data_IF_097175047154
#
_entry.id   IF_097175047154
#
_cell.length_a   1.000
_cell.length_b   1.000
_cell.length_c   1.000
_cell.angle_alpha   90.00
_cell.angle_beta   90.00
_cell.angle_gamma   90.00
#
_symmetry.space_group_name_H-M   'P 1'
#
loop_
_entity.id
_entity.type
_entity.pdbx_description
1 polymer ?
#
# COMPACT_ATOMS: atom_id res chain seq x y z
N UNK A 1 6.75 -9.44 3.02
CA UNK A 1 7.38 -7.86 2.92
C UNK A 1 7.36 -6.94 4.10
N UNK A 2 8.03 -7.01 4.75
CA UNK A 2 8.33 -6.46 5.99
C UNK A 2 8.60 -4.77 5.80
N UNK A 3 8.88 -4.19 4.66
CA UNK A 3 9.54 -3.04 4.80
C UNK A 3 8.65 -1.82 3.64
N UNK A 4 7.41 -2.27 3.58
CA UNK A 4 6.14 -1.78 2.97
C UNK A 4 6.72 -1.77 1.03
N UNK A 5 6.34 -0.62 0.27
CA UNK A 5 6.73 -0.43 -0.82
C UNK A 5 7.51 0.51 -1.23
N UNK A 6 8.44 0.84 -2.55
CA UNK A 6 9.35 1.77 -2.70
C UNK A 6 8.58 2.83 -2.65
N UNK A 7 7.44 3.50 -2.84
CA UNK A 7 6.42 4.26 -3.48
C UNK A 7 6.70 4.78 -1.09
N UNK A 8 6.41 4.39 -0.24
CA UNK A 8 6.87 4.21 0.85
C UNK A 8 8.49 5.04 1.69
N UNK A 9 8.74 3.92 0.94
CA UNK A 9 10.38 4.54 0.69
C UNK A 9 10.08 6.20 0.58
N UNK A 10 10.21 6.40 -0.73
CA UNK A 10 10.10 7.65 -1.64
C UNK A 10 9.47 8.97 -1.03
N UNK A 11 8.36 8.44 -0.35
CA UNK A 11 7.83 9.23 0.79
C UNK A 11 8.88 10.11 2.03
N UNK A 12 9.47 8.75 2.65
CA UNK A 12 10.52 9.02 4.20
C UNK A 12 11.52 9.80 3.72
N UNK A 13 12.28 8.99 2.38
CA UNK A 13 13.60 9.61 2.09
C UNK A 13 14.00 10.16 1.04
N UNK A 14 12.34 11.05 0.94
CA UNK A 14 13.21 11.82 -0.45
C UNK A 14 13.43 11.54 -1.54
N UNK A 15 14.62 11.25 -1.43
CA UNK A 15 15.35 10.82 -2.69
C UNK A 15 16.57 9.70 -2.25
N UNK A 16 16.51 8.63 -3.73
CA UNK A 16 17.07 7.51 -3.39
C UNK A 16 18.30 7.74 -4.11
N UNK A 17 19.46 7.57 -3.35
CA UNK A 17 21.23 7.48 -3.61
C UNK A 17 21.27 6.51 -5.22
N UNK A 18 21.99 6.94 -6.20
CA UNK A 18 22.37 6.42 -7.39
C UNK A 18 22.47 4.46 -6.91
N UNK A 19 23.51 4.43 -6.04
CA UNK A 19 24.28 3.72 -5.64
C UNK A 19 23.20 2.32 -5.20
N UNK A 20 22.67 2.76 -4.46
CA UNK A 20 20.80 2.14 -4.25
C UNK A 20 20.27 1.90 -5.09
N UNK A 21 19.84 2.50 -5.53
CA UNK A 21 19.00 2.52 -7.16
C UNK A 21 19.69 1.13 -8.10
N UNK A 22 20.79 1.57 -8.49
CA UNK A 22 21.79 0.25 -8.96
C UNK A 22 21.37 -1.05 -8.61
N UNK A 23 21.30 -1.18 -7.23
CA UNK A 23 21.47 -2.39 -6.23
C UNK A 23 19.88 -2.75 -6.26
N UNK A 24 19.25 -2.23 -5.92
CA UNK A 24 17.32 -2.54 -6.17
C UNK A 24 17.57 -2.91 -7.64
N UNK A 25 17.71 -2.13 -8.71
CA UNK A 25 17.82 -2.61 -9.86
C UNK A 25 18.21 -4.03 -10.27
N UNK A 26 19.50 -3.89 -9.83
CA UNK A 26 20.11 -5.32 -10.11
C UNK A 26 19.15 -7.01 -9.22
N UNK A 27 18.54 -6.60 -8.52
CA UNK A 27 17.55 -7.38 -7.91
C UNK A 27 16.15 -7.45 -8.71
N UNK A 28 15.61 -6.13 -9.52
CA UNK A 28 14.29 -6.23 -10.22
C UNK A 28 14.30 -6.72 -11.58
N UNK A 29 15.34 -6.04 -12.35
CA UNK A 29 15.29 -6.76 -13.79
C UNK A 29 16.00 -8.05 -14.16
N UNK A 30 16.59 -8.94 -13.30
CA UNK A 30 16.30 -9.95 -13.27
C UNK A 30 15.18 -10.41 -13.10
N UNK A 31 14.40 -10.51 -12.04
CA UNK A 31 13.10 -10.57 -11.57
C UNK A 31 11.66 -10.26 -13.14
N UNK A 32 12.25 -9.42 -13.80
CA UNK A 32 11.75 -8.44 -14.69
C UNK A 32 12.00 -9.77 -15.78
N UNK A 33 12.97 -9.92 -16.22
CA UNK A 33 13.61 -10.45 -17.08
C UNK A 33 12.82 -12.09 -16.96
N UNK A 34 12.75 -12.70 -16.18
CA UNK A 34 12.40 -13.88 -15.76
C UNK A 34 10.84 -13.61 -16.30
N UNK A 35 9.80 -12.82 -15.97
CA UNK A 35 8.89 -12.34 -16.17
C UNK A 35 8.49 -12.75 -17.71
N UNK A 36 9.22 -11.84 -18.63
CA UNK A 36 9.67 -12.00 -20.01
C UNK A 36 9.64 -13.16 -21.28
N UNK A 37 10.68 -13.62 -20.66
CA UNK A 37 11.51 -14.83 -21.38
C UNK A 37 11.11 -15.79 -20.97
N UNK A 38 11.28 -16.26 -19.88
CA UNK A 38 10.32 -17.48 -19.06
C UNK A 38 9.06 -17.70 -19.02
N UNK A 39 8.21 -16.89 -18.30
CA UNK A 39 6.56 -16.83 -18.17
C UNK A 39 5.77 -16.21 -19.34
N UNK A 40 6.71 -15.23 -20.03
CA UNK A 40 6.16 -15.28 -21.46
C UNK A 40 5.18 -13.83 -20.78
N UNK A 41 5.01 -13.22 -20.20
CA UNK A 41 3.99 -12.39 -19.54
C UNK A 41 4.61 -10.59 -19.42
N UNK A 42 4.15 -9.55 -19.83
CA UNK A 42 3.94 -8.72 -19.32
C UNK A 42 3.42 -8.04 -18.08
N UNK A 43 4.13 -7.63 -17.15
CA UNK A 43 3.89 -6.94 -15.94
C UNK A 43 2.48 -5.86 -16.37
N UNK A 44 2.68 -4.77 -17.27
CA UNK A 44 1.83 -3.81 -17.23
C UNK A 44 1.58 -2.92 -16.06
N UNK A 45 2.23 -3.11 -15.09
CA UNK A 45 1.80 -2.02 -14.12
C UNK A 45 3.23 -2.00 -13.25
N UNK A 46 4.68 -1.85 -13.85
CA UNK A 46 5.68 -1.46 -13.06
C UNK A 46 5.48 0.08 -12.58
N UNK A 47 5.55 0.71 -10.84
CA UNK A 47 5.60 1.82 -10.41
C UNK A 47 5.83 1.40 -8.97
N UNK A 48 6.34 2.66 -8.19
CA UNK A 48 6.99 2.40 -6.98
C UNK A 48 6.37 1.57 -5.96
N UNK A 49 4.84 1.63 -6.08
CA UNK A 49 4.17 0.97 -5.02
C UNK A 49 3.75 -0.27 -5.10
N UNK A 50 4.59 -1.22 -6.96
CA UNK A 50 4.20 -2.10 -6.92
C UNK A 50 5.56 -3.16 -7.01
N UNK A 51 6.98 -1.98 -6.36
CA UNK A 51 7.93 -2.97 -5.89
C UNK A 51 7.87 -2.71 -4.88
N UNK A 52 7.81 -4.65 -4.23
CA UNK A 52 8.36 -4.27 -2.60
C UNK A 52 9.10 -4.36 -1.84
N UNK A 53 9.34 -4.01 -0.58
CA UNK A 53 11.23 -4.47 -0.02
C UNK A 53 10.65 -5.15 1.37
N UNK A 54 11.91 -5.59 1.74
CA UNK A 54 11.66 -6.23 2.66
C UNK A 54 13.35 -5.36 3.99
N UNK A 55 13.30 -5.83 5.17
CA UNK A 55 14.29 -5.34 6.27
C UNK A 55 15.87 -6.03 6.19
N UNK A 56 15.20 -7.02 4.91
CA UNK A 56 16.79 -7.29 4.73
C UNK A 56 17.29 -7.50 3.70
N UNK A 57 16.53 -6.39 2.50
CA UNK A 57 16.97 -6.32 1.65
C UNK A 57 16.62 -6.47 0.41
N UNK A 58 15.95 -7.44 0.13
CA UNK A 58 15.31 -7.74 -0.54
C UNK A 58 14.23 -6.77 -1.62
N UNK A 59 14.37 -7.04 -2.58
CA UNK A 59 13.33 -5.89 -3.51
C UNK A 59 12.27 -7.15 -4.47
N UNK A 60 10.75 -7.10 -4.32
CA UNK A 60 10.12 -7.77 -5.24
C UNK A 60 8.85 -6.94 -6.13
N UNK A 61 8.50 -7.44 -6.58
CA UNK A 61 7.98 -7.44 -7.95
C UNK A 61 6.15 -8.33 -8.09
N UNK A 62 5.50 -6.86 -7.28
CA UNK A 62 3.83 -7.14 -6.43
C UNK A 62 2.59 -6.97 -7.80
N UNK A 63 1.68 -7.20 -7.63
CA UNK A 63 0.00 -6.93 -7.87
C UNK A 63 0.72 -7.03 -9.53
N UNK A 64 0.92 -8.05 -10.20
CA UNK A 64 0.40 -8.70 -11.36
C UNK A 64 -1.37 -8.50 -11.74
N UNK A 65 -1.66 -7.39 -11.79
CA UNK A 65 -3.13 -7.07 -11.97
C UNK A 65 -3.48 -7.79 -13.06
N UNK A 66 -4.83 -8.86 -12.86
CA UNK A 66 -5.92 -9.13 -12.95
C UNK A 66 -6.37 -9.17 -14.78
N UNK A 67 -6.27 -9.88 -15.53
CA UNK A 67 -7.18 -10.24 -16.76
C UNK A 67 -8.46 -9.59 -16.60
N UNK A 68 -8.33 -8.23 -17.37
CA UNK A 68 -9.71 -7.94 -17.11
C UNK A 68 -10.75 -8.57 -18.14
N UNK A 69 -11.82 -8.75 -17.40
CA UNK A 69 -13.52 -9.22 -17.78
C UNK A 69 -14.11 -8.20 -16.91
N UNK A 70 -14.68 -7.03 -17.71
CA UNK A 70 -15.09 -6.21 -17.37
C UNK A 70 -17.09 -6.64 -17.55
N UNK A 71 -17.12 -6.41 -16.08
CA UNK A 71 -18.54 -5.97 -16.28
C UNK A 71 -19.59 -5.30 -14.97
N UNK A 72 -20.00 -4.53 -15.18
CA UNK A 72 -21.03 -3.44 -14.41
C UNK A 72 -20.30 -2.55 -13.11
N UNK A 73 -21.08 -1.27 -14.22
CA UNK A 73 -21.58 0.21 -13.10
C UNK A 73 -21.81 -0.02 -11.57
N UNK A 74 -21.70 1.29 -10.45
CA UNK A 74 -22.41 2.26 -10.66
C UNK A 74 -21.43 3.29 -10.25
N UNK A 75 -22.21 4.81 -10.24
CA UNK A 75 -21.50 5.83 -9.20
C UNK A 75 -20.30 6.68 -8.57
N UNK A 76 -20.58 7.86 -9.18
CA UNK A 76 -20.08 9.64 -8.80
C UNK A 76 -18.28 9.46 -7.38
N UNK A 77 -18.43 8.53 -6.57
CA UNK A 77 -17.66 8.12 -5.82
C UNK A 77 -16.35 7.04 -7.06
N UNK A 78 -16.86 6.25 -7.42
CA UNK A 78 -16.63 5.77 -8.63
C UNK A 78 -15.60 6.55 -9.63
N UNK A 79 -16.13 8.11 -9.79
CA UNK A 79 -15.60 9.02 -11.07
C UNK A 79 -14.25 9.24 -10.23
N UNK A 80 -14.29 9.66 -8.48
CA UNK A 80 -13.09 10.33 -8.03
C UNK A 80 -11.88 8.97 -8.24
N UNK A 81 -12.40 7.98 -7.61
CA UNK A 81 -11.49 6.68 -7.40
C UNK A 81 -10.85 6.07 -8.78
N UNK A 82 -11.38 5.82 -9.89
CA UNK A 82 -11.26 5.85 -11.23
C UNK A 82 -10.63 6.64 -11.57
N UNK A 83 -10.64 8.35 -11.35
CA UNK A 83 -10.25 9.49 -11.91
C UNK A 83 -8.66 8.79 -11.38
N UNK A 84 -8.46 9.09 -10.06
CA UNK A 84 -7.06 8.52 -9.56
C UNK A 84 -6.38 7.31 -9.80
N UNK A 85 -7.30 6.12 -9.63
CA UNK A 85 -6.77 4.63 -9.93
C UNK A 85 -6.75 4.73 -11.75
N UNK A 86 -6.93 5.68 -12.63
CA UNK A 86 -6.79 5.57 -13.48
C UNK A 86 -5.33 6.46 -14.09
N UNK A 87 -5.55 7.84 -13.54
CA UNK A 87 -4.06 8.43 -13.71
C UNK A 87 -3.17 7.64 -12.97
N UNK A 88 -3.13 6.95 -11.74
CA UNK A 88 -2.00 6.23 -11.39
C UNK A 88 -1.76 5.06 -12.47
N UNK A 89 -3.29 4.62 -12.77
CA UNK A 89 -2.82 3.54 -14.20
C UNK A 89 -1.83 3.77 -15.11
N UNK A 90 -2.03 5.14 -15.76
CA UNK A 90 -1.39 5.86 -16.67
C UNK A 90 -0.39 6.67 -16.32
N UNK A 91 -0.11 6.70 -15.71
CA UNK A 91 1.16 7.73 -15.04
C UNK A 91 2.60 7.17 -15.42
N UNK A 92 2.81 6.22 -15.17
CA UNK A 92 3.34 5.11 -16.04
C UNK A 92 3.30 4.25 -17.33
N UNK A 93 2.72 4.35 -18.03
CA UNK A 93 2.39 3.83 -19.38
C UNK A 93 2.80 4.31 -20.19
N UNK A 94 3.62 3.35 -21.67
CA UNK A 94 4.36 3.83 -22.81
C UNK A 94 3.89 4.28 -23.81
N UNK A 95 4.58 4.74 -24.77
CA UNK A 95 4.09 5.74 -25.73
C UNK A 95 3.17 4.90 -26.36
N UNK A 96 3.58 3.63 -26.63
CA UNK A 96 2.49 2.69 -27.43
C UNK A 96 1.48 2.31 -26.78
N UNK A 97 1.51 2.38 -25.22
CA UNK A 97 0.09 1.50 -24.74
C UNK A 97 -0.67 2.96 -25.05
N UNK A 98 -0.47 4.09 -25.15
CA UNK A 98 -1.67 4.83 -24.75
C UNK A 98 -2.40 5.11 -26.45
N UNK A 99 -1.13 5.14 -27.46
CA UNK A 99 -1.56 5.17 -28.92
C UNK A 99 -2.57 3.37 -28.71
N UNK A 100 -2.75 3.13 -28.13
CA UNK A 100 -3.81 1.13 -28.48
C UNK A 100 -2.71 0.56 -29.54
N UNK A 101 -1.63 0.63 -29.81
CA UNK A 101 -0.23 0.24 -30.54
C UNK A 101 -0.28 -1.28 -29.80
N UNK A 102 0.46 -1.88 -30.67
CA UNK A 102 1.11 -3.45 -30.32
C UNK A 102 2.08 -3.27 -29.20
N UNK A 103 2.15 -3.55 -28.22
CA UNK A 103 2.90 -3.30 -27.18
C UNK A 103 3.64 -4.74 -26.67
N UNK A 104 4.72 -4.88 -26.25
CA UNK A 104 5.12 -5.83 -25.55
C UNK A 104 5.87 -5.90 -24.39
N UNK A 105 6.93 -6.28 -24.20
CA UNK A 105 8.04 -6.44 -23.07
C UNK A 105 8.68 -4.89 -22.49
N UNK A 106 8.64 -4.39 -23.65
CA UNK A 106 9.09 -3.03 -23.68
C UNK A 106 8.67 -1.87 -22.94
N UNK A 107 7.59 -2.25 -22.79
CA UNK A 107 6.33 -1.54 -22.23
C UNK A 107 6.69 -1.12 -20.66
N UNK A 108 7.82 -2.20 -20.12
CA UNK A 108 7.59 -2.31 -18.66
C UNK A 108 8.94 -1.99 -18.37
N UNK A 109 9.71 -1.81 -19.26
CA UNK A 109 11.27 -0.97 -19.45
C UNK A 109 10.83 0.28 -19.23
N UNK A 110 9.50 1.27 -19.83
CA UNK A 110 9.39 2.25 -19.54
C UNK A 110 9.36 2.60 -18.22
N UNK A 111 7.53 1.76 -17.75
CA UNK A 111 6.99 2.22 -16.41
C UNK A 111 8.22 1.62 -15.39
N UNK A 112 9.59 1.00 -15.45
CA UNK A 112 10.27 0.42 -14.62
C UNK A 112 11.29 1.97 -14.53
N UNK A 113 11.64 2.35 -15.71
CA UNK A 113 12.29 3.84 -15.81
C UNK A 113 11.67 4.91 -15.27
N UNK A 114 10.12 5.51 -15.67
CA UNK A 114 9.66 6.11 -14.78
C UNK A 114 9.90 6.08 -13.45
N UNK A 115 9.68 4.65 -12.93
CA UNK A 115 9.78 4.29 -11.50
C UNK A 115 11.30 4.57 -10.97
N UNK A 116 12.34 4.49 -11.58
CA UNK A 116 13.65 4.66 -10.97
C UNK A 116 13.76 6.25 -11.09
N UNK A 117 13.13 7.13 -11.94
CA UNK A 117 13.79 8.18 -12.25
C UNK A 117 12.93 9.42 -11.09
N UNK A 118 12.01 9.03 -11.01
CA UNK A 118 11.10 9.27 -10.08
C UNK A 118 11.79 9.42 -8.11
N UNK A 119 12.13 7.64 -7.94
CA UNK A 119 12.91 7.62 -7.12
C UNK A 119 14.28 8.19 -6.81
N UNK A 120 14.53 8.60 -7.67
CA UNK A 120 15.99 9.45 -7.70
C UNK A 120 15.83 11.18 -7.38
N UNK A 121 14.58 11.30 -8.02
CA UNK A 121 14.22 13.23 -8.16
C UNK A 121 13.32 13.25 -6.94
N UNK A 122 12.19 12.54 -6.39
CA UNK A 122 11.66 12.98 -5.56
C UNK A 122 10.15 13.15 -6.43
N UNK A 123 10.08 13.40 -7.29
CA UNK A 123 9.26 14.00 -8.45
C UNK A 123 9.07 13.18 -9.74
N UNK A 124 7.98 13.12 -9.80
CA UNK A 124 6.95 12.40 -10.93
C UNK A 124 7.80 13.33 -12.36
N UNK A 125 8.52 12.96 -13.23
CA UNK A 125 8.89 13.36 -14.20
C UNK A 125 8.19 14.37 -15.25
N UNK A 126 6.68 14.15 -15.51
CA UNK A 126 5.85 14.79 -16.23
C UNK A 126 4.68 15.93 -15.45
N UNK A 127 4.08 16.69 -15.91
CA UNK A 127 3.22 17.59 -15.14
C UNK A 127 1.99 16.91 -14.96
N UNK A 128 0.83 16.63 -13.77
CA UNK A 128 0.12 16.32 -13.50
C UNK A 128 -1.18 17.01 -13.91
N UNK A 129 -0.63 18.35 -13.09
CA UNK A 129 -1.80 19.53 -13.47
C UNK A 129 -2.66 19.60 -14.23
N UNK A 130 -2.67 19.42 -15.39
CA UNK A 130 -3.55 19.83 -16.67
C UNK A 130 -4.68 18.19 -16.69
N UNK A 131 -4.08 17.04 -15.84
CA UNK A 131 -5.30 16.05 -16.08
C UNK A 131 -4.37 14.83 -16.87
N UNK A 132 -5.11 14.23 -17.06
CA UNK A 132 -4.97 12.59 -17.77
C UNK A 132 -4.50 13.16 -19.29
N UNK A 133 -5.68 14.08 -19.96
CA UNK A 133 -5.18 13.99 -21.46
C UNK A 133 -3.82 14.93 -21.64
N UNK A 134 -3.81 15.62 -21.04
CA UNK A 134 -2.12 16.29 -20.72
C UNK A 134 -1.26 15.96 -20.74
N UNK A 135 -1.37 14.92 -19.80
CA UNK A 135 -0.07 13.99 -19.45
C UNK A 135 0.06 12.68 -20.16
N UNK A 136 -0.83 12.48 -20.83
CA UNK A 136 -0.82 11.32 -22.37
C UNK A 136 -0.30 12.70 -23.41
N UNK A 137 -0.43 13.64 -23.97
CA UNK A 137 0.53 14.36 -24.53
C UNK A 137 1.23 14.74 -24.78
N UNK A 138 1.57 14.89 -23.27
CA UNK A 138 3.18 15.12 -22.94
C UNK A 138 4.55 14.09 -22.67
N UNK A 139 3.58 12.34 -22.79
CA UNK A 139 4.05 11.23 -22.54
C UNK A 139 4.19 10.85 -24.27
N UNK A 140 3.33 11.52 -25.21
CA UNK A 140 3.83 11.10 -26.59
C UNK A 140 4.51 12.38 -27.66
N UNK A 141 4.32 13.43 -27.10
CA UNK A 141 4.82 14.70 -27.81
C UNK A 141 6.22 15.22 -27.13
N UNK A 142 6.05 15.10 -25.73
CA UNK A 142 6.97 15.96 -25.50
C UNK A 142 8.25 14.95 -25.53
N UNK A 143 9.48 15.76 -25.06
CA UNK A 143 11.03 15.23 -25.34
C UNK A 143 10.73 14.59 -23.84
N UNK A 144 11.43 13.39 -23.88
CA UNK A 144 11.71 12.63 -22.96
C UNK A 144 12.26 12.69 -21.78
N UNK A 145 11.89 12.97 -20.13
CA UNK A 145 12.56 13.40 -19.61
C UNK A 145 13.71 12.98 -18.88
N UNK A 146 14.62 13.73 -18.79
CA UNK A 146 16.19 13.51 -18.42
C UNK A 146 16.90 13.85 -16.93
N UNK A 147 17.53 13.00 -16.39
CA UNK A 147 18.05 13.89 -15.23
C UNK A 147 18.98 14.91 -15.57
N UNK A 148 19.34 15.96 -14.46
CA UNK A 148 19.82 16.97 -14.43
C UNK A 148 21.42 16.43 -14.31
N UNK A 149 22.20 16.86 -15.42
CA UNK A 149 23.53 16.05 -16.08
C UNK A 149 24.82 16.96 -14.90
N UNK A 150 24.26 17.82 -14.05
CA UNK A 150 25.05 18.26 -12.84
C UNK A 150 24.97 17.59 -11.58
N UNK A 151 23.63 17.06 -11.63
CA UNK A 151 23.18 16.27 -9.87
C UNK A 151 23.82 15.13 -10.42
N UNK A 152 23.08 13.99 -11.31
CA UNK A 152 23.60 12.62 -11.74
C UNK A 152 25.09 12.35 -12.52
N UNK A 153 25.35 11.31 -12.60
CA UNK A 153 26.16 10.46 -13.16
C UNK A 153 25.68 10.45 -14.88
N UNK A 154 26.63 10.71 -15.43
CA UNK A 154 26.57 10.53 -17.12
C UNK A 154 26.10 8.87 -17.50
N UNK A 155 26.46 7.99 -16.79
CA UNK A 155 26.01 6.66 -16.74
C UNK A 155 24.58 6.78 -16.30
N UNK A 156 23.87 7.20 -15.21
CA UNK A 156 22.64 6.77 -14.83
C UNK A 156 22.02 8.12 -15.73
N UNK A 157 22.64 9.13 -15.94
CA UNK A 157 21.81 10.06 -17.30
C UNK A 157 21.92 9.04 -18.67
N UNK A 158 22.93 8.48 -19.33
CA UNK A 158 22.35 7.86 -20.13
C UNK A 158 21.84 6.14 -19.87
N UNK A 159 21.78 5.53 -18.74
CA UNK A 159 20.56 4.58 -18.37
C UNK A 159 19.27 5.66 -18.63
N UNK A 160 19.06 5.83 -18.07
CA UNK A 160 18.25 7.29 -18.25
C UNK A 160 17.76 7.06 -19.47
N UNK A 161 17.99 7.54 -20.88
CA UNK A 161 17.66 8.05 -21.82
C UNK A 161 17.58 6.79 -22.35
N UNK A 162 18.31 5.90 -22.25
CA UNK A 162 18.00 4.52 -23.05
C UNK A 162 16.92 3.85 -23.03
N UNK A 163 16.19 3.73 -21.64
CA UNK A 163 15.21 3.35 -21.44
C UNK A 163 13.52 4.12 -21.91
N UNK A 164 13.53 5.16 -21.76
CA UNK A 164 12.98 6.40 -21.80
C UNK A 164 12.89 6.76 -23.94
N UNK A 165 13.16 5.69 -24.38
CA UNK A 165 13.18 5.95 -26.12
C UNK A 165 11.36 5.92 -26.22
N UNK A 166 11.13 6.49 -27.21
CA UNK A 166 9.45 6.86 -27.87
C UNK A 166 8.88 5.57 -28.29
N UNK A 167 10.17 5.06 -29.37
CA UNK A 167 9.95 3.79 -30.22
C UNK A 167 10.52 2.65 -28.77
N UNK A 168 9.35 1.59 -28.73
CA UNK A 168 9.85 0.49 -28.42
C UNK A 168 10.30 -0.27 -28.51
N UNK A 169 11.10 -0.62 -29.95
CA UNK A 169 11.97 -1.63 -30.52
C UNK A 169 13.39 -0.70 -30.23
N UNK A 170 13.65 0.39 -30.03
CA UNK A 170 15.11 1.11 -29.83
C UNK A 170 15.33 0.85 -28.00
N UNK A 171 14.25 0.43 -27.26
CA UNK A 171 14.39 0.23 -25.90
C UNK A 171 14.78 -1.24 -25.20
N UNK A 172 15.94 -1.18 -24.46
CA UNK A 172 17.07 -2.15 -24.41
C UNK A 172 16.12 -3.58 -23.79
N UNK A 173 16.37 -4.58 -23.68
CA UNK A 173 16.09 -5.91 -22.83
C UNK A 173 16.83 -5.74 -21.97
N UNK A 174 16.00 -6.33 -20.58
CA UNK A 174 16.38 -6.55 -19.20
C UNK A 174 17.86 -7.40 -19.04
N UNK A 175 18.03 -8.21 -19.68
CA UNK A 175 19.66 -8.59 -20.11
C UNK A 175 20.57 -7.67 -20.53
N UNK A 176 20.28 -7.03 -21.12
CA UNK A 176 21.35 -5.53 -21.89
C UNK A 176 21.29 -4.23 -20.61
N UNK A 177 20.01 -4.17 -20.08
CA UNK A 177 20.25 -3.53 -18.84
C UNK A 177 20.91 -3.60 -17.88
N UNK A 178 21.17 -5.34 -17.21
CA UNK A 178 21.95 -5.96 -16.45
C UNK A 178 23.44 -5.24 -16.96
N UNK A 179 23.86 -5.33 -18.14
CA UNK A 179 25.31 -5.39 -18.46
C UNK A 179 25.52 -3.68 -18.50
N UNK A 180 24.54 -2.75 -18.58
CA UNK A 180 24.57 -1.37 -19.12
C UNK A 180 26.03 -0.77 -17.58
N UNK A 181 26.57 0.10 -18.26
CA UNK A 181 27.84 1.39 -17.38
C UNK A 181 27.42 1.66 -16.16
N UNK A 182 25.99 2.23 -16.28
CA UNK A 182 25.51 2.27 -14.76
C UNK A 182 25.63 1.21 -13.79
N UNK A 183 24.55 0.10 -14.11
CA UNK A 183 25.00 -0.95 -13.29
C UNK A 183 26.22 -1.83 -13.17
N UNK A 184 27.37 -1.65 -13.99
CA UNK A 184 28.50 -2.11 -13.76
C UNK A 184 29.40 -1.44 -12.54
N UNK A 185 29.12 0.12 -12.85
CA UNK A 185 29.76 1.55 -11.93
C UNK A 185 29.28 1.13 -10.91
N UNK A 186 28.11 0.26 -10.16
CA UNK A 186 27.92 0.40 -8.24
C UNK A 186 27.57 -0.63 -7.96
N UNK A 187 28.43 -2.38 -9.43
CA UNK A 187 27.40 -3.48 -8.89
C UNK A 187 28.86 -3.87 -7.87
N UNK A 188 29.74 -3.59 -7.47
CA UNK A 188 31.04 -3.68 -6.68
C UNK A 188 30.48 -3.00 -5.13
N UNK A 189 29.71 -1.96 -5.46
CA UNK A 189 29.49 -0.73 -4.13
C UNK A 189 29.27 -1.75 -2.99
N UNK A 190 30.03 -1.75 -1.43
CA UNK A 190 29.19 -2.35 -0.51
C UNK A 190 28.28 -1.75 0.01
N UNK A 191 27.22 -1.61 -1.00
CA UNK A 191 25.56 -0.87 -0.57
C UNK A 191 24.90 -2.17 0.73
N UNK A 192 24.54 -1.31 1.61
CA UNK A 192 23.20 -2.38 2.30
C UNK A 192 22.17 -1.74 2.38
N UNK A 193 20.98 -2.54 1.45
CA UNK A 193 19.94 -2.27 1.30
C UNK A 193 19.71 -2.66 2.35
N UNK A 194 19.78 -3.41 3.07
CA UNK A 194 19.07 -3.68 4.95
C UNK A 194 18.98 -2.25 5.36
N UNK A 195 20.08 -1.95 5.49
CA UNK A 195 20.49 -0.84 6.60
C UNK A 195 19.34 0.70 6.10
N UNK A 196 19.71 0.74 4.36
CA UNK A 196 19.20 1.64 3.63
C UNK A 196 17.49 1.92 4.24
N UNK A 197 16.74 0.39 3.79
CA UNK A 197 15.03 0.23 4.28
C UNK A 197 14.86 0.34 5.30
N UNK A 198 15.59 -0.26 6.55
CA UNK A 198 15.54 0.04 7.91
C UNK A 198 15.60 1.00 8.71
N UNK A 199 16.54 2.43 7.81
CA UNK A 199 16.30 3.98 8.10
C UNK A 199 15.27 4.63 7.77
N UNK A 200 14.76 3.99 6.77
CA UNK A 200 13.40 4.58 5.76
C UNK A 200 11.84 4.22 6.83
N UNK A 201 12.40 3.14 7.86
CA UNK A 201 10.87 2.06 8.22
C UNK A 201 10.48 3.06 9.47
N UNK A 202 9.65 3.17 9.39
CA UNK A 202 8.90 3.93 10.61
C UNK A 202 7.81 3.34 10.82
N UNK A 203 7.48 2.17 12.12
CA UNK A 203 6.95 1.49 12.78
C UNK A 203 5.50 1.82 13.43
N UNK A 204 5.60 3.65 13.24
CA UNK A 204 4.66 4.45 13.50
C UNK A 204 3.39 4.04 12.31
N UNK A 205 4.14 4.74 11.24
CA UNK A 205 3.47 4.65 9.88
C UNK A 205 3.14 3.26 9.29
N UNK A 206 3.50 1.89 9.71
CA UNK A 206 2.98 0.73 9.90
C UNK A 206 1.88 0.43 10.71
N UNK A 207 1.95 0.89 12.15
CA UNK A 207 0.94 0.90 12.94
C UNK A 207 0.18 1.88 12.86
N UNK A 208 0.18 2.93 12.03
CA UNK A 208 -1.28 3.65 11.15
C UNK A 208 -1.75 3.06 10.06
N UNK A 209 -1.30 2.35 8.93
CA UNK A 209 -1.63 1.65 7.85
C UNK A 209 -2.31 0.48 8.45
N UNK A 210 -1.93 0.19 9.14
CA UNK A 210 -2.56 -1.35 10.27
C UNK A 210 -3.89 -0.56 10.75
N UNK A 211 -3.87 0.13 11.15
CA UNK A 211 -5.24 1.04 12.09
C UNK A 211 -6.47 1.67 10.74
N UNK A 212 -5.50 1.90 9.82
CA UNK A 212 -6.56 2.33 8.21
C UNK A 212 -7.09 0.52 7.86
N UNK A 213 -6.26 0.01 7.61
CA UNK A 213 -7.01 -1.57 7.29
C UNK A 213 -7.72 -2.30 8.47
N UNK A 214 -7.44 -1.83 9.37
CA UNK A 214 -8.59 -2.42 10.88
C UNK A 214 -10.01 -1.33 10.71
N UNK A 215 -9.86 0.06 10.16
CA UNK A 215 -11.03 0.93 10.13
C UNK A 215 -11.81 0.30 9.47
N UNK A 216 -11.39 0.49 7.85
CA UNK A 216 -11.82 -0.32 6.36
C UNK A 216 -12.58 -1.52 6.58
N UNK A 217 -11.83 -2.35 7.92
CA UNK A 217 -12.30 -3.91 8.25
C UNK A 217 -13.90 -3.68 8.72
N UNK A 218 -13.16 -2.95 9.59
CA UNK A 218 -14.94 -2.02 10.77
C UNK A 218 -16.16 -2.03 9.47
N UNK A 219 -15.59 -0.69 9.03
CA UNK A 219 -16.28 -0.17 8.00
C UNK A 219 -17.12 -1.28 7.23
N UNK A 220 -16.63 -2.30 6.54
CA UNK A 220 -16.76 -2.95 5.83
C UNK A 220 -18.12 -3.76 6.49
N UNK A 221 -17.76 -4.51 7.92
CA UNK A 221 -18.49 -5.52 8.35
C UNK A 221 -20.15 -4.35 8.21
N UNK A 222 -20.10 -3.40 8.73
CA UNK A 222 -21.25 -2.45 9.20
C UNK A 222 -21.90 -2.25 7.89
N UNK A 223 -21.35 -1.46 6.69
CA UNK A 223 -22.00 -0.54 5.65
C UNK A 223 -21.10 -1.21 4.09
N UNK A 224 -20.82 -2.45 4.20
CA UNK A 224 -20.22 -2.74 3.00
C UNK A 224 -21.37 -3.30 1.71
N UNK A 225 -20.76 -4.11 0.94
CA UNK A 225 -21.79 -4.97 -0.15
C UNK A 225 -21.89 -6.35 0.09
N UNK A 226 -22.70 -7.09 0.15
CA UNK A 226 -22.40 -8.47 0.38
C UNK A 226 -21.35 -9.27 -0.19
N UNK A 227 -20.74 -8.54 -1.67
CA UNK A 227 -19.91 -9.30 -2.20
C UNK A 227 -18.23 -8.88 -1.71
N UNK A 228 -18.14 -7.57 -1.20
CA UNK A 228 -16.61 -7.17 -0.49
C UNK A 228 -17.05 -8.10 0.49
N UNK A 229 -18.04 -8.17 1.40
CA UNK A 229 -17.89 -9.14 2.61
C UNK A 229 -17.63 -10.92 2.45
N UNK A 230 -18.01 -11.15 1.49
CA UNK A 230 -17.01 -11.82 1.55
C UNK A 230 -15.34 -12.50 1.52
N UNK A 231 -15.25 -12.05 1.01
CA UNK A 231 -13.39 -11.44 1.48
C UNK A 231 -13.10 -11.01 2.53
N UNK A 232 -13.89 -11.01 3.60
CA UNK A 232 -13.39 -10.54 4.90
C UNK A 232 -13.02 -11.80 5.64
N UNK A 233 -13.52 -12.88 5.35
CA UNK A 233 -12.98 -14.55 5.59
C UNK A 233 -11.61 -14.67 5.79
N UNK A 234 -10.83 -14.15 4.77
CA UNK A 234 -9.28 -14.20 4.53
C UNK A 234 -8.60 -13.19 5.68
N UNK A 235 -9.17 -12.41 6.35
CA UNK A 235 -8.68 -11.48 7.76
C UNK A 235 -8.33 -12.72 8.41
N UNK A 236 -8.54 -13.23 8.88
CA UNK A 236 -8.52 -14.26 10.14
C UNK A 236 -7.92 -15.50 9.57
N UNK A 237 -7.05 -15.87 10.30
CA UNK A 237 -6.65 -17.21 10.58
C UNK A 237 -7.06 -19.01 11.68
N UNK A 238 -6.63 -19.96 11.35
CA UNK A 238 -7.28 -20.59 12.20
C UNK A 238 -7.18 -20.41 13.64
N UNK A 239 -5.94 -20.04 13.86
CA UNK A 239 -5.26 -19.46 15.16
C UNK A 239 -5.89 -18.21 15.92
N UNK A 240 -7.32 -17.41 14.76
CA UNK A 240 -7.55 -16.25 15.11
C UNK A 240 -8.77 -16.71 16.06
N UNK A 241 -9.02 -15.11 17.39
CA UNK A 241 -10.00 -15.76 18.23
C UNK A 241 -10.70 -14.56 18.11
N UNK A 242 -12.32 -14.59 18.34
CA UNK A 242 -12.88 -13.48 18.45
C UNK A 242 -14.06 -13.69 19.32
N UNK A 243 -14.27 -12.43 20.59
CA UNK A 243 -14.99 -12.67 21.17
C UNK A 243 -16.46 -11.41 21.09
N UNK A 244 -17.54 -12.25 21.42
CA UNK A 244 -18.70 -11.25 21.61
C UNK A 244 -19.69 -11.92 22.28
N UNK A 245 -20.40 -11.42 23.16
CA UNK A 245 -21.27 -11.17 23.95
C UNK A 245 -21.08 -12.67 25.52
N UNK A 246 -19.22 -12.48 25.82
CA UNK A 246 -18.74 -13.82 26.54
C UNK A 246 -18.44 -15.10 26.02
N UNK A 247 -18.51 -14.85 24.60
CA UNK A 247 -18.34 -16.42 24.15
C UNK A 247 -17.25 -16.22 23.16
N UNK A 248 -16.18 -17.27 22.66
CA UNK A 248 -15.05 -16.59 22.14
C UNK A 248 -15.36 -17.85 20.92
N UNK A 249 -15.33 -17.09 19.85
CA UNK A 249 -15.30 -17.88 18.90
C UNK A 249 -13.60 -18.02 18.06
N UNK A 250 -13.51 -19.35 17.33
CA UNK A 250 -11.88 -19.27 17.37
C UNK A 250 -11.66 -20.16 15.89
N UNK A 251 -11.11 -19.15 14.89
CA UNK A 251 -10.68 -19.99 13.58
C UNK A 251 -11.79 -19.32 12.49
N UNK A 252 -11.20 -19.28 11.20
CA UNK A 252 -11.25 -18.18 9.99
C UNK A 252 -13.21 -18.05 10.02
N UNK A 253 -13.44 -19.63 9.89
CA UNK A 253 -15.18 -20.05 9.22
C UNK A 253 -15.82 -19.66 10.58
N UNK A 254 -15.79 -19.92 12.01
CA UNK A 254 -16.41 -19.45 12.70
C UNK A 254 -16.44 -18.22 13.57
N UNK A 255 -15.31 -17.16 13.27
CA UNK A 255 -15.14 -16.26 13.49
C UNK A 255 -16.08 -15.66 12.27
N UNK A 256 -16.15 -15.50 11.22
CA UNK A 256 -16.63 -15.30 9.60
C UNK A 256 -18.28 -15.38 9.94
N UNK A 257 -18.37 -16.67 10.19
CA UNK A 257 -20.25 -16.70 10.55
C UNK A 257 -20.89 -15.63 12.13
N UNK A 258 -20.37 -15.66 12.76
CA UNK A 258 -20.20 -14.98 13.98
C UNK A 258 -20.67 -13.62 13.36
N UNK A 259 -19.89 -12.84 12.94
CA UNK A 259 -19.70 -11.50 12.04
C UNK A 259 -21.22 -11.40 11.10
N UNK A 260 -20.94 -12.67 10.54
CA UNK A 260 -22.44 -12.86 9.47
C UNK A 260 -23.80 -12.64 9.90
N UNK A 261 -23.44 -13.07 11.31
CA UNK A 261 -25.17 -13.20 11.98
C UNK A 261 -25.00 -11.58 12.56
N UNK A 262 -23.96 -11.14 13.37
CA UNK A 262 -24.21 -9.49 13.64
C UNK A 262 -23.82 -9.18 12.44
N UNK A 263 -23.60 -8.55 11.17
CA UNK A 263 -23.68 -7.92 9.93
C UNK A 263 -25.50 -7.75 9.38
N UNK A 264 -26.24 -9.08 9.32
CA UNK A 264 -27.31 -9.48 9.37
C UNK A 264 -28.12 -9.06 10.39
N UNK A 265 -28.03 -8.85 11.78
CA UNK A 265 -28.59 -8.48 12.89
C UNK A 265 -29.28 -6.77 12.88
N UNK A 266 -27.97 -6.52 12.06
CA UNK A 266 -27.76 -5.05 11.78
C UNK A 266 -28.45 -4.58 10.73
N UNK A 267 -28.64 -5.60 9.79
CA UNK A 267 -29.65 -4.89 8.09
C UNK A 267 -30.89 -5.01 8.10
N UNK A 268 -31.83 -5.68 9.03
CA UNK A 268 -33.00 -5.64 8.99
C UNK A 268 -34.00 -5.07 10.06
N UNK A 269 -34.95 -4.35 9.48
CA UNK A 269 -36.55 -3.63 10.17
C UNK A 269 -36.69 -3.37 11.39
N UNK A 270 -35.96 -2.10 11.58
CA UNK A 270 -36.23 -1.06 12.37
C UNK A 270 -37.58 -0.81 13.23
N UNK A 271 -37.38 0.08 14.77
CA UNK A 271 -36.99 1.05 14.49
C UNK A 271 -36.19 2.13 15.70
N UNK A 272 -35.60 3.31 15.42
CA UNK A 272 -35.28 4.29 16.23
C UNK A 272 -34.10 4.39 16.75
N UNK A 273 -32.79 3.36 16.52
CA UNK A 273 -31.34 3.87 16.77
C UNK A 273 -30.51 2.96 16.29
N UNK A 274 -29.53 2.82 15.43
CA UNK A 274 -28.87 2.22 14.70
C UNK A 274 -27.79 1.69 15.69
N UNK A 275 -27.17 0.25 15.85
CA UNK A 275 -25.93 0.23 16.77
C UNK A 275 -24.43 0.83 16.48
N UNK A 276 -24.00 1.82 16.87
CA UNK A 276 -23.19 2.25 15.95
C UNK A 276 -21.68 1.84 17.44
N UNK A 277 -20.60 1.15 16.14
CA UNK A 277 -19.09 0.79 16.75
C UNK A 277 -18.56 2.45 17.57
N UNK A 278 -18.27 2.77 18.59
CA UNK A 278 -17.65 3.62 18.81
C UNK A 278 -16.39 3.18 19.40
N UNK A 279 -14.81 3.75 18.93
CA UNK A 279 -13.48 3.17 18.39
C UNK A 279 -13.21 4.11 20.10
N UNK A 280 -13.39 3.63 20.91
CA UNK A 280 -13.09 4.77 22.10
C UNK A 280 -11.07 4.51 22.33
N UNK A 281 -10.51 3.55 22.47
CA UNK A 281 -9.25 3.54 22.31
C UNK A 281 -8.33 2.89 21.22
N UNK A 282 -7.35 3.13 21.01
CA UNK A 282 -6.78 2.26 19.85
C UNK A 282 -5.57 2.25 20.74
N UNK A 283 -4.30 1.29 20.99
CA UNK A 283 -2.92 1.00 21.60
C UNK A 283 -2.84 0.05 20.96
N UNK A 284 -0.96 0.41 20.63
CA UNK A 284 -0.20 -0.50 19.54
C UNK A 284 1.16 -0.91 20.76
N UNK A 285 1.31 -2.17 20.83
CA UNK A 285 2.95 -2.56 21.49
C UNK A 285 3.84 -2.97 21.11
N UNK A 286 4.92 -2.95 21.23
CA UNK A 286 5.93 -4.08 20.84
C UNK A 286 5.25 -5.48 21.21
N UNK A 287 5.57 -6.45 20.60
CA UNK A 287 5.24 -7.85 20.79
C UNK A 287 6.30 -8.69 20.10
N UNK A 288 7.29 -9.21 21.19
CA UNK A 288 8.63 -10.04 20.59
C UNK A 288 9.68 -9.12 20.38
N UNK A 289 10.59 -9.75 18.99
CA UNK A 289 11.84 -9.02 18.98
C UNK A 289 11.19 -8.00 17.17
N UNK A 290 10.26 -8.76 16.60
CA UNK A 290 9.84 -8.21 15.24
C UNK A 290 8.04 -8.10 15.07
N UNK A 291 7.19 -8.52 16.12
CA UNK A 291 5.96 -8.30 16.13
C UNK A 291 5.61 -6.61 16.78
N UNK A 292 3.99 -6.95 16.49
CA UNK A 292 3.25 -5.61 17.42
C UNK A 292 1.90 -5.75 17.78
N UNK A 293 1.63 -5.96 18.94
CA UNK A 293 0.31 -6.33 19.34
C UNK A 293 -0.21 -4.71 19.62
N UNK A 294 -1.65 -4.99 19.22
CA UNK A 294 -2.52 -3.79 18.35
C UNK A 294 -4.00 -4.26 19.61
N UNK A 295 -4.46 -3.32 20.46
CA UNK A 295 -5.57 -3.36 21.23
C UNK A 295 -6.29 -2.80 21.10
N UNK A 296 -7.43 -2.86 20.35
CA UNK A 296 -8.33 -1.84 20.34
C UNK A 296 -9.82 -2.05 21.10
N UNK A 297 -10.54 -1.23 21.78
CA UNK A 297 -11.40 -0.81 22.96
C UNK A 297 -12.40 -0.34 22.32
N UNK A 298 -13.94 -0.66 22.87
CA UNK A 298 -15.27 0.55 22.22
C UNK A 298 -15.91 0.45 22.87
N UNK A 299 -17.09 0.95 22.58
CA UNK A 299 -18.68 0.42 22.58
C UNK A 299 -19.21 0.65 21.31
N UNK A 300 -20.35 -0.51 21.93
CA UNK A 300 -21.50 -1.09 20.90
C UNK A 300 -22.66 0.58 21.33
N UNK A 301 -22.93 1.37 20.64
CA UNK A 301 -24.04 2.56 20.92
C UNK A 301 -25.44 2.59 20.69
N UNK A 302 -26.13 3.05 20.84
CA UNK A 302 -27.42 3.72 19.87
C UNK A 302 -27.60 5.04 18.94
N UNK A 303 -27.36 5.07 18.36
CA UNK A 303 -27.22 5.88 17.27
C UNK A 303 -26.81 5.71 16.04
N UNK A 304 -27.17 7.63 15.06
CA UNK A 304 -27.32 6.97 13.72
C UNK A 304 -25.74 8.10 12.89
N UNK A 305 -25.00 8.38 13.35
CA UNK A 305 -24.11 8.58 13.28
C UNK A 305 -22.13 8.08 13.82
N UNK A 306 -21.41 7.69 12.97
CA UNK A 306 -20.44 7.19 13.72
C UNK A 306 -19.29 8.16 14.48
N UNK A 307 -19.12 8.06 15.74
CA UNK A 307 -18.27 9.05 16.33
C UNK A 307 -16.57 8.34 16.53
N UNK A 308 -15.62 8.70 16.02
CA UNK A 308 -14.42 8.37 16.54
C UNK A 308 -13.96 10.00 17.35
N UNK A 309 -13.59 9.14 18.31
CA UNK A 309 -13.03 10.17 19.59
C UNK A 309 -11.34 10.33 19.08
N UNK A 310 -11.14 11.84 18.51
CA UNK A 310 -9.82 12.16 17.93
C UNK A 310 -8.51 11.72 19.20
N UNK A 311 -9.04 12.34 20.73
CA UNK A 311 -8.38 11.74 21.39
C UNK A 311 -7.92 10.74 21.43
N UNK A 312 -8.68 9.44 21.12
CA UNK A 312 -8.22 7.98 21.27
C UNK A 312 -7.18 7.66 20.20
N UNK A 313 -6.31 8.12 19.51
CA UNK A 313 -5.36 7.67 18.64
C UNK A 313 -4.19 8.31 19.57
N UNK A 314 -3.45 7.54 20.62
CA UNK A 314 -2.37 7.63 21.13
C UNK A 314 -1.14 6.40 20.80
N UNK A 315 -0.54 6.48 20.47
CA UNK A 315 0.69 5.89 20.56
C UNK A 315 1.35 6.03 21.78
N UNK A 316 1.36 4.91 22.99
CA UNK A 316 2.23 5.38 24.21
C UNK A 316 3.25 4.28 24.30
N UNK A 317 4.35 4.61 24.59
CA UNK A 317 5.74 3.91 24.98
C UNK A 317 5.41 3.62 26.13
N UNK A 318 6.34 2.12 26.48
CA UNK A 318 5.75 1.29 27.34
C UNK A 318 5.91 2.45 28.85
N UNK A 319 5.01 2.36 29.31
CA UNK A 319 4.81 2.82 30.97
C UNK A 319 6.18 1.85 31.90
N UNK A 320 7.02 2.59 32.58
CA UNK A 320 7.95 2.05 33.42
C UNK A 320 7.07 1.07 34.71
N UNK A 321 7.73 -0.05 35.31
CA UNK A 321 6.94 -1.07 36.22
C UNK A 321 6.35 -0.09 37.25
N UNK A 322 6.76 1.03 37.53
CA UNK A 322 6.48 2.15 38.69
C UNK A 322 5.49 2.94 38.23
N UNK A 323 5.02 3.47 37.24
CA UNK A 323 4.15 4.17 37.32
C UNK A 323 2.92 3.79 37.45
N UNK A 324 1.81 4.00 38.28
CA UNK A 324 0.64 3.62 38.44
C UNK A 324 -0.04 4.10 37.55
N UNK A 325 -1.05 3.97 37.29
CA UNK A 325 -2.43 4.42 36.24
C UNK A 325 -2.96 5.89 36.85
N UNK A 326 -3.07 6.62 35.58
CA UNK A 326 -3.74 7.94 36.24
C UNK A 326 -4.98 7.75 36.01
N UNK A 327 -5.59 7.90 37.01
CA UNK A 327 -7.78 8.43 36.76
C UNK A 327 -7.83 8.64 35.56
N UNK A 328 -8.70 7.47 35.33
CA UNK A 328 -9.48 8.25 33.79
C UNK A 328 -10.79 9.11 34.49
N UNK A 329 -10.55 10.44 34.01
CA UNK A 329 -12.16 11.26 34.23
C UNK A 329 -12.02 11.96 32.68
N UNK A 330 -13.04 11.69 32.06
CA UNK A 330 -13.99 12.76 31.05
C UNK A 330 -13.76 11.86 30.13
N UNK A 331 -14.56 10.88 29.77
CA UNK A 331 -15.70 10.25 29.04
C UNK A 331 -16.49 11.32 28.85
N UNK A 332 -17.10 12.19 27.59
CA UNK A 332 -17.99 12.59 27.15
C UNK A 332 -19.47 11.66 27.60
N UNK A 333 -19.94 12.71 28.25
CA UNK A 333 -21.28 11.97 29.29
C UNK A 333 -22.38 11.11 28.20
N UNK A 334 -22.53 11.99 26.78
CA UNK A 334 -23.70 10.87 26.10
C UNK A 334 -23.02 9.84 25.20
N UNK A 335 -22.10 9.53 25.56
CA UNK A 335 -21.78 8.01 25.72
C UNK A 335 -22.07 7.00 25.95
N UNK A 336 -22.38 7.43 27.20
CA UNK A 336 -22.33 6.12 28.61
C UNK A 336 -24.09 5.98 28.85
N UNK A 337 -25.11 7.31 28.07
CA UNK A 337 -26.76 6.44 27.81
C UNK A 337 -27.34 6.36 27.16
N UNK A 338 -26.24 5.88 25.97
CA UNK A 338 -26.37 4.91 24.74
C UNK A 338 -25.73 3.69 24.76
N UNK A 339 -24.90 3.55 25.72
CA UNK A 339 -24.18 2.37 25.24
C UNK A 339 -24.78 0.78 25.68
N UNK A 340 -24.57 -0.43 24.47
CA UNK A 340 -25.47 -1.09 24.56
C UNK A 340 -23.89 -2.86 24.58
N UNK A 341 -23.08 -2.24 24.44
CA UNK A 341 -21.89 -3.28 24.65
C UNK A 341 -20.85 -2.62 24.69
N UNK A 342 -19.79 -3.41 25.20
CA UNK A 342 -18.31 -3.50 25.22
C UNK A 342 -17.60 -4.16 24.52
N UNK A 343 -16.45 -3.81 23.40
CA UNK A 343 -15.87 -4.79 22.73
C UNK A 343 -14.21 -4.64 23.10
N UNK A 344 -13.45 -5.48 23.26
CA UNK A 344 -11.89 -5.35 22.96
C UNK A 344 -11.73 -7.05 21.88
N UNK A 345 -10.97 -6.35 21.22
CA UNK A 345 -10.01 -7.10 20.51
C UNK A 345 -8.76 -6.56 20.26
N UNK A 346 -8.04 -7.77 20.46
CA UNK A 346 -6.24 -8.38 20.29
C UNK A 346 -5.79 -8.18 19.17
N UNK A 347 -5.30 -8.36 18.30
CA UNK A 347 -4.80 -8.41 17.27
C UNK A 347 -3.13 -8.32 17.43
N UNK A 348 -2.91 -9.91 17.27
CA UNK A 348 -0.82 -10.00 17.30
C UNK A 348 -0.67 -10.38 15.59
N UNK A 349 0.06 -9.27 14.96
CA UNK A 349 1.03 -9.08 13.96
C UNK A 349 2.48 -9.63 14.15
N UNK A 350 2.81 -10.63 13.70
CA UNK A 350 4.41 -11.66 13.65
C UNK A 350 4.35 -11.32 11.75
N UNK A 351 5.27 -11.18 11.98
CA UNK A 351 6.37 -11.13 10.42
C UNK A 351 6.19 -12.11 9.35
#
# INVERSE_FOLDING_TARGET
MDGGSLADIIRVKKFTPEPVLAHMLMKVLPALRYLHEVKHVVHRDIKPANLLVNLKGDVKITYFGVTASLHDSVSTVFYFLVTKVLLNTVTYMSPERIQNSSYSYAADIWSLRLTILECATERFPYCVNGGLSDLMLQILDDPSPTPAKYVYSLEFCSFISACLQKDADARPTCEQLLSHPFINRYKRTGVDLSAYFKSAYDPTEILWQMAHVLAVHYYLIFYGSDTVWRYMKTFYREESVFSFLGEEHIGQSDIFRTLSRIRKMLKGNRPRSKIVHVIERVRCCAHGEEGVAIRVSGSLIVGNELLVCEDGLRAERMPSADEGMPSSDEVPFDIMSKRVGRFREEFFVEP
#
